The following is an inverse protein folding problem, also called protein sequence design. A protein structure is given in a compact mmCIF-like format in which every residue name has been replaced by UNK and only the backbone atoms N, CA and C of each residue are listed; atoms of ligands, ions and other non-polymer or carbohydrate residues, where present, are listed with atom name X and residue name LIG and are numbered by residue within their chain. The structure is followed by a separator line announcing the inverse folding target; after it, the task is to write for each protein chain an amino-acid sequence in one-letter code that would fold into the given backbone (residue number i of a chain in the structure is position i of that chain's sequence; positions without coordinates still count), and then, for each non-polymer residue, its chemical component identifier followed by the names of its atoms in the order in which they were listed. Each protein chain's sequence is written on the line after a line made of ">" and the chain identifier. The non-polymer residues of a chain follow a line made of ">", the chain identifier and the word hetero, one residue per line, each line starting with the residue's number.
data_IF_717592902117
#
_entry.id   IF_717592902117
#
_cell.length_a   1.000
_cell.length_b   1.000
_cell.length_c   1.000
_cell.angle_alpha   90.00
_cell.angle_beta   90.00
_cell.angle_gamma   90.00
#
_symmetry.space_group_name_H-M   'P 1'
#
loop_
_entity.id
_entity.type
_entity.pdbx_description
1 polymer ?
#
# COMPACT_ATOMS: atom_id res chain seq x y z
N UNK A 1 1.51 37.31 28.26
CA UNK A 1 0.51 37.14 27.65
C UNK A 1 1.15 37.13 25.77
N UNK A 2 1.44 38.02 25.78
CA UNK A 2 1.79 37.78 24.38
C UNK A 2 3.34 37.11 23.94
N UNK A 3 4.28 36.85 25.21
CA UNK A 3 5.48 36.04 24.62
C UNK A 3 4.84 34.23 25.27
N UNK A 4 3.82 34.44 25.48
CA UNK A 4 3.61 32.64 25.95
C UNK A 4 3.03 32.12 25.15
N UNK A 5 2.20 33.40 23.82
CA UNK A 5 1.47 32.97 22.74
C UNK A 5 1.94 32.73 21.63
N UNK A 6 3.75 33.80 21.80
CA UNK A 6 4.25 33.77 20.82
C UNK A 6 5.25 32.55 21.05
N UNK A 7 5.57 32.18 22.11
CA UNK A 7 5.84 30.44 22.90
C UNK A 7 5.12 29.16 21.97
N UNK A 8 3.85 29.41 22.11
CA UNK A 8 3.00 28.12 21.70
C UNK A 8 3.10 28.09 20.57
N UNK A 9 3.15 29.45 19.70
CA UNK A 9 3.09 29.15 18.14
C UNK A 9 4.98 28.79 17.49
N UNK A 10 5.39 29.09 18.12
CA UNK A 10 6.99 28.71 17.70
C UNK A 10 7.18 27.07 18.18
N UNK A 11 6.15 26.56 19.24
CA UNK A 11 6.29 24.89 19.75
C UNK A 11 5.66 24.34 18.65
N UNK A 12 4.76 24.52 18.26
CA UNK A 12 3.26 23.87 17.29
C UNK A 12 4.34 24.21 15.82
N UNK A 13 4.88 25.27 15.66
CA UNK A 13 5.77 25.79 14.02
C UNK A 13 6.61 24.15 13.77
N UNK A 14 7.52 24.52 15.62
CA UNK A 14 8.64 23.46 15.00
C UNK A 14 8.21 21.84 15.51
N UNK A 15 7.35 21.71 16.23
CA UNK A 15 6.53 20.29 16.10
C UNK A 15 5.54 20.13 15.14
N UNK A 16 5.29 20.65 13.97
CA UNK A 16 4.88 20.65 12.93
C UNK A 16 5.88 20.59 11.71
N UNK A 17 7.10 21.19 11.89
CA UNK A 17 8.52 20.76 10.89
C UNK A 17 8.99 19.67 11.27
N UNK A 18 8.95 19.19 12.42
CA UNK A 18 10.02 17.77 12.74
C UNK A 18 8.87 16.46 12.76
N UNK A 19 7.83 16.66 13.19
CA UNK A 19 6.84 15.62 13.16
C UNK A 19 5.76 15.24 11.55
N UNK A 20 6.09 15.74 10.64
CA UNK A 20 5.57 15.25 9.19
C UNK A 20 6.42 14.50 8.86
N UNK A 21 5.71 13.21 8.24
CA UNK A 21 6.37 12.10 7.85
C UNK A 21 6.87 12.60 6.33
N UNK A 22 6.31 13.45 6.12
CA UNK A 22 6.45 14.14 4.44
C UNK A 22 7.84 15.30 4.49
N UNK A 23 7.97 15.66 5.22
CA UNK A 23 9.03 16.43 5.82
C UNK A 23 10.89 15.36 6.12
N UNK A 24 10.20 14.21 7.01
CA UNK A 24 11.30 13.11 7.27
C UNK A 24 11.53 12.53 6.05
N UNK A 25 10.92 12.10 5.66
CA UNK A 25 11.23 11.22 4.55
C UNK A 25 10.11 11.36 3.13
N UNK A 26 10.85 12.17 2.14
CA UNK A 26 10.04 12.93 0.96
C UNK A 26 10.47 11.94 0.20
N UNK A 27 10.88 10.77 0.05
CA UNK A 27 10.99 9.88 -0.18
C UNK A 27 9.81 8.77 -0.56
N UNK A 28 9.00 9.06 0.45
CA UNK A 28 7.95 7.84 0.41
C UNK A 28 6.44 8.55 0.17
N UNK A 29 6.55 9.74 -0.97
CA UNK A 29 6.12 10.64 -1.21
C UNK A 29 5.09 9.64 -2.23
N UNK A 30 4.12 9.57 -2.83
CA UNK A 30 3.08 8.80 -3.21
C UNK A 30 2.49 7.43 -3.37
N UNK A 31 3.20 6.81 -1.84
CA UNK A 31 2.66 5.79 -1.38
C UNK A 31 1.04 5.91 -1.02
N UNK A 32 0.54 4.51 -1.81
CA UNK A 32 -1.09 4.26 -1.82
C UNK A 32 -1.50 3.82 -0.70
N UNK A 33 -0.78 2.61 -0.38
CA UNK A 33 -0.90 1.73 1.18
C UNK A 33 0.57 1.39 1.44
N UNK A 34 0.12 0.20 2.99
CA UNK A 34 1.41 0.16 3.30
C UNK A 34 0.94 -0.35 4.84
N UNK A 35 2.20 -0.87 5.72
CA UNK A 35 2.12 -1.25 6.70
C UNK A 35 2.71 0.20 7.51
N UNK A 36 2.05 0.88 8.62
CA UNK A 36 1.88 1.94 9.11
C UNK A 36 3.51 1.96 9.74
N UNK A 37 3.99 3.03 9.58
CA UNK A 37 5.15 3.26 10.42
C UNK A 37 5.20 3.79 11.83
N UNK A 38 5.58 3.16 12.73
CA UNK A 38 5.27 3.49 14.24
C UNK A 38 5.48 4.72 14.34
N UNK A 39 6.81 4.88 13.82
CA UNK A 39 7.74 6.68 14.55
C UNK A 39 6.74 7.51 13.81
N UNK A 40 6.14 7.54 12.87
CA UNK A 40 5.41 8.64 12.28
C UNK A 40 4.29 8.69 13.01
N UNK A 41 3.26 7.82 13.00
CA UNK A 41 1.80 7.48 14.03
C UNK A 41 2.38 8.00 15.01
N UNK A 42 3.58 7.77 15.88
CA UNK A 42 3.75 8.00 17.52
C UNK A 42 3.74 9.66 17.45
N UNK A 43 4.60 10.36 16.34
CA UNK A 43 4.84 11.79 16.27
C UNK A 43 3.31 12.39 15.99
N UNK A 44 2.51 11.92 15.03
CA UNK A 44 1.32 12.31 14.83
C UNK A 44 0.32 12.20 15.90
N UNK A 45 0.40 11.13 16.46
CA UNK A 45 -0.15 10.80 18.06
C UNK A 45 -0.07 11.70 18.67
N UNK A 46 1.38 11.86 19.22
CA UNK A 46 1.79 13.20 19.95
C UNK A 46 1.22 14.26 19.76
N UNK A 47 1.11 14.89 18.18
CA UNK A 47 0.72 16.20 17.79
C UNK A 47 -1.08 16.17 18.47
N UNK A 48 -1.69 14.86 17.96
CA UNK A 48 -2.89 14.73 18.83
C UNK A 48 -3.64 15.13 19.67
N UNK A 49 -2.78 14.23 20.91
CA UNK A 49 -3.03 14.01 22.05
C UNK A 49 -2.97 15.66 23.07
N UNK A 50 -1.73 16.55 22.30
CA UNK A 50 -1.48 18.36 23.05
C UNK A 50 -1.81 19.06 22.02
N UNK A 51 -2.17 18.91 20.98
CA UNK A 51 -3.21 19.60 19.76
C UNK A 51 -3.81 18.99 19.01
N UNK A 52 -5.48 18.77 19.33
CA UNK A 52 -6.05 18.40 18.42
C UNK A 52 -6.48 18.62 16.95
N UNK A 53 -6.30 19.90 16.83
CA UNK A 53 -6.18 20.62 15.74
C UNK A 53 -5.13 20.11 14.56
N UNK A 54 -4.03 20.35 14.94
CA UNK A 54 -2.60 19.94 14.58
C UNK A 54 -2.55 18.92 13.96
N UNK A 55 -2.43 17.89 14.96
CA UNK A 55 -2.24 16.33 15.27
C UNK A 55 -3.39 15.71 13.95
N UNK A 56 -4.90 16.11 13.89
CA UNK A 56 -5.48 15.40 12.82
C UNK A 56 -5.06 16.10 11.35
N UNK A 57 -4.62 17.16 10.83
CA UNK A 57 -3.75 17.44 10.21
C UNK A 57 -2.76 16.74 9.59
N UNK A 58 -1.83 16.75 10.51
CA UNK A 58 -0.60 15.81 10.38
C UNK A 58 -0.87 14.29 9.55
N UNK A 59 -1.83 13.60 10.48
CA UNK A 59 -2.03 12.51 9.90
C UNK A 59 -2.69 12.35 8.83
N UNK A 60 -3.89 13.56 8.95
CA UNK A 60 -4.54 13.37 7.24
C UNK A 60 -3.30 13.64 6.15
N UNK A 61 -2.27 14.82 6.37
CA UNK A 61 -1.09 14.65 5.26
C UNK A 61 -0.46 13.85 4.97
N UNK A 62 0.13 13.19 6.36
CA UNK A 62 0.66 12.04 5.85
C UNK A 62 0.19 10.47 5.61
N UNK A 63 -1.34 10.57 5.87
CA UNK A 63 -2.02 9.35 4.91
C UNK A 63 -2.21 9.89 3.59
N UNK A 64 -2.49 10.97 3.16
CA UNK A 64 -2.51 11.93 1.77
C UNK A 64 -1.54 11.44 0.83
N UNK A 65 -0.08 11.68 1.32
CA UNK A 65 1.24 11.49 1.11
C UNK A 65 1.65 10.26 0.76
N UNK A 66 1.08 9.33 1.55
CA UNK A 66 1.72 7.99 1.93
C UNK A 66 3.12 7.95 3.35
N UNK A 67 3.69 9.22 3.48
CA UNK A 67 4.56 9.05 4.18
C UNK A 67 4.48 8.56 5.47
N UNK A 68 2.94 8.09 6.07
CA UNK A 68 3.08 7.61 7.19
C UNK A 68 3.04 5.78 6.99
N UNK A 69 3.26 4.95 5.99
CA UNK A 69 3.57 4.02 5.13
C UNK A 69 5.07 3.58 5.36
N UNK A 70 5.33 2.40 5.72
CA UNK A 70 6.52 1.89 5.70
C UNK A 70 7.21 1.30 4.17
N UNK A 71 8.21 1.92 3.59
CA UNK A 71 8.71 1.80 2.22
C UNK A 71 8.54 0.14 1.81
N UNK A 72 8.27 -0.17 0.21
CA UNK A 72 8.42 -1.55 0.69
C UNK A 72 7.25 -2.56 0.59
N UNK A 73 6.44 -1.67 1.69
CA UNK A 73 5.35 -2.48 2.03
C UNK A 73 4.26 -2.62 1.43
N UNK A 74 4.05 -1.71 0.58
CA UNK A 74 2.84 -1.80 -0.59
C UNK A 74 2.12 -3.00 -0.76
N UNK A 75 0.60 -3.59 -0.74
CA UNK A 75 0.30 -4.38 -0.86
C UNK A 75 0.15 -5.49 0.13
N UNK A 76 0.64 -4.84 1.76
CA UNK A 76 0.88 -5.54 3.05
C UNK A 76 -0.45 -5.61 3.81
N UNK A 77 -1.40 -5.19 3.13
CA UNK A 77 -2.87 -5.68 3.35
C UNK A 77 -2.82 -7.00 3.20
N UNK A 78 -3.31 -7.94 4.09
CA UNK A 78 -3.35 -9.41 4.85
C UNK A 78 -3.13 -10.34 3.22
N UNK A 79 -2.12 -10.46 2.99
CA UNK A 79 -2.26 -11.22 1.81
C UNK A 79 -3.25 -12.70 2.01
N UNK A 80 -3.29 -12.91 3.17
CA UNK A 80 -4.30 -14.25 3.60
C UNK A 80 -5.89 -13.44 3.00
N UNK A 81 -5.85 -12.36 3.04
CA UNK A 81 -7.46 -11.73 2.82
C UNK A 81 -8.48 -11.80 1.36
N UNK A 82 -7.57 -12.19 0.47
CA UNK A 82 -8.46 -12.09 -0.90
C UNK A 82 -7.29 -13.08 -2.25
N UNK A 83 -6.19 -13.04 -1.67
CA UNK A 83 -4.89 -13.36 -2.91
C UNK A 83 -5.11 -15.35 -2.53
N UNK A 84 -5.22 -16.02 -3.65
CA UNK A 84 -5.19 -17.27 -3.80
C UNK A 84 -4.04 -17.88 -4.62
N UNK A 85 -3.31 -18.67 -4.20
CA UNK A 85 -2.23 -19.64 -4.56
C UNK A 85 -2.89 -20.80 -4.86
N UNK A 86 -2.14 -20.88 -6.43
CA UNK A 86 -2.50 -22.21 -7.35
C UNK A 86 -1.23 -22.91 -8.18
N UNK A 87 -1.27 -23.84 -7.47
CA UNK A 87 -0.01 -24.70 -7.77
C UNK A 87 -0.54 -25.42 -8.69
N UNK A 88 0.54 -25.38 -10.21
CA UNK A 88 0.22 -26.29 -11.31
C UNK A 88 1.51 -27.24 -11.48
N UNK A 89 1.79 -28.27 -11.86
CA UNK A 89 3.22 -29.13 -12.75
C UNK A 89 2.94 -29.12 -14.06
N UNK A 90 4.39 -29.46 -14.68
CA UNK A 90 4.37 -29.18 -15.98
C UNK A 90 4.27 -27.98 -16.30
N UNK A 91 4.48 -27.75 -17.78
CA UNK A 91 4.41 -26.17 -18.65
C UNK A 91 2.89 -25.71 -18.87
N UNK A 92 3.39 -24.48 -18.47
CA UNK A 92 1.92 -23.75 -18.49
C UNK A 92 1.69 -22.84 -20.17
N UNK A 93 0.49 -23.79 -20.43
CA UNK A 93 0.38 -22.96 -21.49
C UNK A 93 -1.38 -22.16 -21.65
N UNK A 94 -1.79 -21.75 -22.96
CA UNK A 94 -2.88 -20.98 -22.77
C UNK A 94 -4.34 -21.88 -22.53
N UNK A 95 -4.04 -22.86 -22.78
CA UNK A 95 -5.26 -24.13 -22.67
C UNK A 95 -5.43 -24.81 -21.22
N UNK A 96 -4.31 -25.21 -20.53
CA UNK A 96 -4.40 -24.99 -19.17
C UNK A 96 -4.40 -24.25 -18.68
N UNK A 97 -3.68 -23.04 -18.74
CA UNK A 97 -4.58 -21.48 -17.77
C UNK A 97 -6.14 -21.60 -17.85
N UNK A 98 -6.12 -21.47 -18.64
CA UNK A 98 -7.67 -21.26 -19.02
C UNK A 98 -8.52 -22.11 -18.26
N UNK A 99 -8.20 -23.55 -18.45
CA UNK A 99 -8.82 -25.01 -17.85
C UNK A 99 -8.45 -24.36 -15.80
N UNK A 100 -7.49 -23.66 -15.21
CA UNK A 100 -7.51 -23.61 -13.89
C UNK A 100 -8.07 -22.70 -13.75
N UNK A 101 -8.06 -21.38 -14.64
CA UNK A 101 -8.91 -20.00 -13.90
C UNK A 101 -10.78 -20.52 -14.14
N UNK A 102 -10.97 -21.38 -15.10
CA UNK A 102 -12.35 -21.53 -15.53
C UNK A 102 -12.77 -22.31 -13.92
N UNK A 103 -11.91 -23.33 -13.77
CA UNK A 103 -12.13 -24.06 -12.09
C UNK A 103 -12.15 -23.27 -11.09
N UNK A 104 -11.52 -22.39 -11.25
CA UNK A 104 -10.78 -21.91 -9.68
C UNK A 104 -11.74 -20.73 -9.56
N UNK A 105 -12.00 -20.08 -10.32
CA UNK A 105 -13.00 -18.88 -10.39
C UNK A 105 -14.40 -19.22 -10.78
N UNK A 106 -14.96 -20.16 -11.37
CA UNK A 106 -16.23 -20.73 -11.71
C UNK A 106 -16.86 -19.71 -12.94
N UNK A 107 -15.88 -18.99 -13.39
CA UNK A 107 -16.38 -18.06 -14.64
C UNK A 107 -15.61 -18.56 -15.86
N UNK A 108 -15.98 -18.52 -17.24
CA UNK A 108 -15.47 -18.51 -18.36
C UNK A 108 -14.47 -17.35 -18.64
N UNK A 109 -13.35 -17.69 -18.73
CA UNK A 109 -12.07 -16.57 -18.95
C UNK A 109 -11.24 -16.66 -20.35
N UNK A 110 -11.66 -15.96 -20.72
CA UNK A 110 -10.63 -16.36 -22.57
C UNK A 110 -9.56 -15.32 -22.33
N UNK A 111 -8.44 -16.11 -21.98
CA UNK A 111 -6.88 -15.45 -21.94
C UNK A 111 -6.46 -15.35 -23.35
N UNK A 112 -7.62 -15.76 -24.48
CA UNK A 112 -6.93 -15.07 -25.68
C UNK A 112 -7.98 -13.61 -26.05
N UNK A 113 -8.33 -13.14 -25.23
CA UNK A 113 -9.43 -11.65 -25.28
C UNK A 113 -8.06 -10.79 -25.79
N UNK A 114 -8.92 -9.69 -26.61
CA UNK A 114 -7.82 -8.40 -26.98
C UNK A 114 -7.36 -7.80 -25.59
N UNK A 115 -8.37 -7.78 -25.02
CA UNK A 115 -8.10 -7.05 -23.43
C UNK A 115 -7.27 -8.24 -22.35
N UNK A 116 -6.89 -9.23 -22.54
CA UNK A 116 -5.90 -10.27 -21.79
C UNK A 116 -4.14 -10.05 -22.12
N UNK A 117 -3.21 -9.56 -20.96
CA UNK A 117 -2.48 -9.30 -21.28
C UNK A 117 -1.33 -10.17 -20.16
N UNK A 118 -0.16 -10.71 -20.08
CA UNK A 118 0.20 -11.27 -19.11
C UNK A 118 1.39 -10.62 -18.71
N UNK A 119 2.10 -10.47 -17.31
CA UNK A 119 2.63 -9.91 -17.31
C UNK A 119 3.75 -11.00 -16.06
N UNK A 120 5.19 -10.68 -16.05
CA UNK A 120 6.13 -11.99 -15.62
C UNK A 120 6.74 -11.52 -14.18
N UNK A 121 5.60 -11.79 -12.97
CA UNK A 121 6.54 -11.71 -11.89
C UNK A 121 7.93 -12.01 -11.96
N UNK A 122 9.30 -11.23 -11.07
CA UNK A 122 10.29 -11.35 -10.62
C UNK A 122 9.84 -12.06 -9.43
N UNK A 123 9.28 -12.56 -8.65
CA UNK A 123 9.47 -13.71 -7.10
C UNK A 123 7.71 -13.20 -7.07
N UNK A 124 7.24 -14.64 -6.40
CA UNK A 124 5.76 -15.25 -6.06
C UNK A 124 5.12 -13.98 -5.19
N UNK A 125 6.09 -13.09 -4.24
CA UNK A 125 6.41 -12.01 -3.42
C UNK A 125 5.43 -10.74 -4.20
N UNK A 126 6.02 -10.38 -5.15
CA UNK A 126 5.53 -9.70 -6.37
C UNK A 126 4.60 -9.75 -6.64
N UNK A 127 4.27 -10.99 -7.26
CA UNK A 127 3.33 -11.54 -7.84
C UNK A 127 1.98 -11.50 -6.78
N UNK A 128 1.99 -12.06 -5.51
CA UNK A 128 1.03 -11.54 -4.71
C UNK A 128 0.28 -9.71 -4.25
N UNK A 129 1.76 -9.26 -4.41
CA UNK A 129 1.28 -7.95 -3.79
C UNK A 129 0.54 -6.99 -5.35
N UNK A 130 0.70 -7.36 -6.33
CA UNK A 130 0.32 -6.96 -7.97
C UNK A 130 -1.26 -7.26 -7.79
N UNK A 131 -1.66 -8.57 -7.58
CA UNK A 131 -3.08 -8.88 -7.74
C UNK A 131 -3.85 -8.43 -6.04
N UNK A 132 -3.13 -8.30 -5.31
CA UNK A 132 -3.84 -7.28 -3.73
C UNK A 132 -4.50 -5.83 -4.52
N UNK A 133 -3.61 -5.34 -4.95
CA UNK A 133 -3.71 -3.98 -5.32
C UNK A 133 -4.47 -3.89 -6.04
N UNK A 134 -5.02 -5.19 -6.87
CA UNK A 134 -6.03 -4.96 -7.85
C UNK A 134 -7.88 -5.43 -7.41
N UNK A 135 -8.58 -4.66 -6.63
CA UNK A 135 -9.10 -5.12 -6.41
C UNK A 135 -10.87 -4.97 -7.26
N UNK A 136 -10.37 -4.83 -8.54
CA UNK A 136 -11.49 -4.66 -9.54
C UNK A 136 -11.45 -5.53 -10.95
N UNK A 137 -10.16 -5.94 -11.07
CA UNK A 137 -9.88 -6.73 -12.42
C UNK A 137 -9.44 -7.68 -12.13
N UNK A 138 -9.46 -9.19 -12.81
CA UNK A 138 -9.29 -10.26 -12.47
C UNK A 138 -7.55 -10.54 -12.88
N UNK A 139 -7.04 -9.87 -11.66
CA UNK A 139 -5.28 -10.00 -12.37
C UNK A 139 -5.21 -11.49 -11.90
N UNK A 140 -4.45 -12.19 -12.65
CA UNK A 140 -3.98 -13.36 -12.38
C UNK A 140 -1.63 -13.39 -12.95
N UNK A 141 -1.54 -13.80 -12.20
CA UNK A 141 0.11 -13.32 -11.70
C UNK A 141 0.76 -14.69 -11.65
N UNK A 142 1.59 -14.96 -12.94
CA UNK A 142 2.62 -16.48 -13.11
C UNK A 142 3.82 -16.15 -12.54
N UNK A 143 4.01 -16.74 -11.37
CA UNK A 143 5.55 -16.64 -10.91
C UNK A 143 6.40 -18.20 -11.30
N UNK A 144 6.87 -18.13 -12.60
CA UNK A 144 8.40 -19.19 -12.35
C UNK A 144 9.48 -19.12 -11.25
N UNK A 145 9.42 -20.30 -11.01
CA UNK A 145 10.89 -20.82 -9.98
C UNK A 145 12.36 -20.83 -10.94
#
# INVERSE_FOLDING_TARGET
>A
MKKIISLIIISVFVANSTGCGTILHPERKGQVDGRIDPSIAVLDGIGLLFFLIPGVIAFAVDFSNGTIYLPGTQGSLDMNSGVREIHFEGKLDVQKLQDILERETGKEVKVTAPEAYAIKAKSLEEAKIRVAVSNKVLDVMVAAK
#
